data_IF_675375045727
#
_entry.id   IF_675375045727
#
_cell.length_a   1.000
_cell.length_b   1.000
_cell.length_c   1.000
_cell.angle_alpha   90.00
_cell.angle_beta   90.00
_cell.angle_gamma   90.00
#
_symmetry.space_group_name_H-M   'P 1'
#
loop_
_entity.id
_entity.type
_entity.pdbx_description
1 polymer ?
#
# COMPACT_ATOMS: atom_id res chain seq x y z
N UNK A 1 2.85 11.51 3.53
CA UNK A 1 2.20 10.42 3.18
C UNK A 1 0.65 10.79 4.09
N UNK A 2 -0.71 10.84 3.07
CA UNK A 2 -1.72 10.91 3.83
C UNK A 2 -3.04 9.67 2.86
N UNK A 3 -3.74 9.29 3.89
CA UNK A 3 -4.54 8.34 3.78
C UNK A 3 -5.75 8.68 4.10
N UNK A 4 -6.88 8.38 3.21
CA UNK A 4 -8.42 8.86 3.56
C UNK A 4 -9.24 7.18 3.80
N UNK A 5 -10.01 7.58 4.83
CA UNK A 5 -10.88 6.01 4.76
C UNK A 5 -12.15 6.08 3.69
N UNK A 6 -12.34 5.29 3.19
CA UNK A 6 -13.84 4.66 2.02
C UNK A 6 -13.38 5.53 0.68
N UNK A 7 -11.50 5.98 1.13
CA UNK A 7 -11.43 6.77 -0.58
C UNK A 7 -10.15 5.65 -1.28
N UNK A 8 -10.20 5.90 -2.60
CA UNK A 8 -8.81 4.44 -3.57
C UNK A 8 -7.49 5.93 -3.36
N UNK A 9 -7.62 7.19 -3.21
CA UNK A 9 -6.28 8.27 -3.31
C UNK A 9 -5.82 7.65 -2.36
N UNK A 10 -4.22 7.77 -2.67
CA UNK A 10 -3.14 7.97 -1.36
C UNK A 10 -2.35 9.42 -1.77
N UNK A 11 -1.66 10.33 -0.70
CA UNK A 11 -1.33 11.54 -1.03
C UNK A 11 -0.02 11.05 -0.61
N UNK A 12 0.76 11.05 -1.76
CA UNK A 12 2.74 11.07 -1.04
C UNK A 12 3.02 12.13 -1.96
N UNK A 13 4.17 13.09 -0.84
CA UNK A 13 4.76 13.93 -1.27
C UNK A 13 4.11 15.14 -2.42
N UNK A 14 3.09 15.35 -2.14
CA UNK A 14 2.13 16.40 -3.21
C UNK A 14 1.55 15.45 -4.31
N UNK A 15 2.05 14.23 -4.55
CA UNK A 15 1.52 13.06 -5.99
C UNK A 15 0.03 12.74 -5.76
N UNK A 16 -0.52 12.77 -6.11
CA UNK A 16 -1.71 11.66 -5.78
C UNK A 16 -1.64 10.08 -6.83
N UNK A 17 -1.65 9.43 -6.27
CA UNK A 17 -1.80 7.77 -6.41
C UNK A 17 -3.01 6.75 -6.70
N UNK A 18 -3.44 6.75 -7.65
CA UNK A 18 -4.81 5.85 -7.22
C UNK A 18 -4.89 4.52 -6.92
N UNK A 19 -5.35 4.12 -5.50
CA UNK A 19 -5.27 2.64 -5.20
C UNK A 19 -6.54 1.74 -6.07
N UNK A 20 -6.15 0.21 -6.47
CA UNK A 20 -7.50 -0.61 -6.66
C UNK A 20 -8.58 -0.74 -5.54
N UNK A 21 -8.31 -0.73 -4.54
CA UNK A 21 -8.83 -0.59 -3.45
C UNK A 21 -8.56 -0.03 -2.10
N UNK A 22 -9.87 0.51 -1.43
CA UNK A 22 -10.05 1.49 -0.10
C UNK A 22 -9.63 1.06 1.04
N UNK A 23 -8.77 1.85 2.19
CA UNK A 23 -8.45 1.44 3.37
C UNK A 23 -9.69 0.83 3.71
N UNK A 24 -9.70 -0.01 4.64
CA UNK A 24 -10.59 -0.94 5.54
C UNK A 24 -10.56 -0.67 6.97
N UNK A 25 -11.36 -0.45 7.55
CA UNK A 25 -11.59 -0.39 8.84
C UNK A 25 -12.51 -1.58 9.52
N UNK A 26 -11.80 -2.07 10.54
CA UNK A 26 -11.84 -3.50 11.05
C UNK A 26 -11.33 -3.71 12.58
N UNK A 27 -12.55 -3.61 13.36
CA UNK A 27 -12.08 -3.70 15.08
C UNK A 27 -11.48 -2.63 15.11
N UNK A 28 -11.78 -1.12 15.28
CA UNK A 28 -10.92 0.31 15.60
C UNK A 28 -9.05 -0.43 14.78
N UNK A 29 -9.20 -1.08 14.05
CA UNK A 29 -7.81 -0.98 12.85
C UNK A 29 -8.28 -1.03 11.47
N UNK A 30 -6.77 0.47 11.02
CA UNK A 30 -7.29 0.62 9.49
C UNK A 30 -5.89 -0.62 8.88
N UNK A 31 -6.81 -1.69 7.94
CA UNK A 31 -6.15 -2.05 7.51
C UNK A 31 -5.77 -1.11 5.53
N UNK A 32 -4.55 -1.66 5.47
CA UNK A 32 -3.76 -0.76 3.92
C UNK A 32 -3.47 -1.76 3.03
N UNK A 33 -3.74 -1.74 1.81
CA UNK A 33 -2.72 -2.20 0.32
C UNK A 33 -1.60 -2.16 0.68
N UNK A 34 -1.00 -3.18 1.76
CA UNK A 34 0.51 -2.98 1.71
C UNK A 34 1.08 -2.57 0.77
N UNK A 35 0.95 -3.61 -0.66
CA UNK A 35 1.71 -2.88 -2.01
C UNK A 35 1.85 -1.22 -2.46
N UNK A 36 0.84 -0.54 -2.44
CA UNK A 36 0.64 0.54 -2.11
C UNK A 36 1.77 1.30 -1.56
N UNK A 37 1.71 0.91 0.19
CA UNK A 37 2.26 1.82 1.02
C UNK A 37 3.61 1.81 0.78
N UNK A 38 3.89 -0.09 0.69
CA UNK A 38 5.55 -0.39 0.13
C UNK A 38 6.21 0.76 -1.44
N UNK A 39 5.60 0.49 -2.04
CA UNK A 39 6.08 1.85 -3.44
C UNK A 39 5.89 3.10 -2.91
N UNK A 40 4.70 3.36 -2.64
CA UNK A 40 4.79 4.78 -1.76
C UNK A 40 6.25 5.04 -1.12
N UNK A 41 6.74 4.44 -0.39
CA UNK A 41 7.69 4.22 0.71
C UNK A 41 9.28 3.72 -0.16
N UNK A 42 9.07 3.95 -1.62
CA UNK A 42 10.31 3.78 -2.15
C UNK A 42 10.60 1.80 -2.24
N UNK A 43 10.16 0.96 -1.67
CA UNK A 43 10.24 -0.32 -2.10
C UNK A 43 9.51 -0.92 -3.24
N UNK A 44 10.75 -1.84 -3.91
CA UNK A 44 10.06 -2.98 -4.71
C UNK A 44 9.32 -4.19 -4.40
N UNK A 45 8.16 -4.44 -4.50
CA UNK A 45 7.73 -5.09 -3.88
C UNK A 45 6.93 -6.45 -5.17
N UNK A 46 8.16 -7.68 -4.84
CA UNK A 46 8.11 -8.79 -5.46
C UNK A 46 7.14 -10.15 -5.01
N UNK A 47 6.88 -10.54 -6.05
CA UNK A 47 6.29 -11.87 -5.69
C UNK A 47 6.73 -13.27 -6.34
N UNK A 48 7.20 -14.11 -5.13
CA UNK A 48 8.30 -15.65 -5.04
C UNK A 48 6.97 -16.37 -4.78
N UNK A 49 6.20 -16.66 -6.33
CA UNK A 49 5.43 -18.34 -6.30
C UNK A 49 5.58 -19.60 -5.37
N UNK A 50 7.03 -19.61 -5.88
CA UNK A 50 7.28 -21.10 -5.26
C UNK A 50 7.50 -21.34 -3.37
N UNK A 51 7.36 -19.93 -3.05
CA UNK A 51 7.90 -19.74 -1.43
C UNK A 51 6.42 -19.42 -1.06
N UNK A 52 5.81 -18.85 -2.03
CA UNK A 52 4.46 -17.99 -1.49
C UNK A 52 4.59 -17.20 -0.52
N UNK A 53 5.83 -15.91 -1.22
CA UNK A 53 6.22 -14.87 0.09
C UNK A 53 6.29 -13.53 -0.73
N UNK A 54 5.81 -12.48 -0.29
CA UNK A 54 6.04 -11.41 -0.58
C UNK A 54 7.52 -10.96 -0.14
N UNK A 55 8.31 -10.82 -0.80
CA UNK A 55 9.21 -9.77 -0.89
C UNK A 55 9.52 -8.41 -0.99
N UNK A 56 10.16 -7.38 0.00
CA UNK A 56 10.01 -5.98 -0.17
C UNK A 56 11.59 -5.79 0.05
N UNK A 57 11.46 -4.92 -1.04
CA UNK A 57 12.84 -4.65 -1.69
C UNK A 57 13.34 -3.42 -1.31
N UNK A 58 14.29 -2.66 -1.03
CA UNK A 58 14.71 -1.51 -0.32
C UNK A 58 15.45 -1.20 -1.75
N UNK A 59 15.04 0.26 -2.25
CA UNK A 59 16.05 0.82 -3.31
C UNK A 59 16.97 1.44 -3.15
#
# INVERSE_FOLDING_TARGET
MIILLGQTELLVNNRRIQMSVIPLMHNDRVYLPLRYIAEALEYDVKWDENNRIVCLESR
#
